data_IF_416098165439
#
_entry.id   IF_416098165439
#
_cell.length_a   1.000
_cell.length_b   1.000
_cell.length_c   1.000
_cell.angle_alpha   90.00
_cell.angle_beta   90.00
_cell.angle_gamma   90.00
#
_symmetry.space_group_name_H-M   'P 1'
#
loop_
_entity.id
_entity.type
_entity.pdbx_description
1 polymer ?
#
# COMPACT_ATOMS: atom_id res chain seq x y z
N UNK A 1 -13.12 -7.75 -2.52
CA UNK A 1 -11.59 -7.45 -1.64
C UNK A 1 -11.32 -5.70 -1.24
N UNK A 2 -10.52 -5.35 -2.93
CA UNK A 2 -10.38 -3.87 -2.39
C UNK A 2 -11.94 -2.93 -3.07
N UNK A 3 -12.61 -3.91 -3.56
CA UNK A 3 -14.25 -2.95 -4.01
C UNK A 3 -15.07 -3.24 -2.67
N UNK A 4 -14.84 -3.85 -1.60
CA UNK A 4 -15.00 -3.74 0.00
C UNK A 4 -14.90 -2.06 0.30
N UNK A 5 -13.91 -1.41 0.22
CA UNK A 5 -13.80 -0.12 0.67
C UNK A 5 -14.29 1.12 0.17
N UNK A 6 -14.16 2.44 1.18
CA UNK A 6 -14.37 3.43 0.13
C UNK A 6 -13.96 3.67 -0.94
N UNK A 7 -14.74 4.99 -1.96
CA UNK A 7 -14.10 5.10 -2.86
C UNK A 7 -12.79 6.07 -2.90
N UNK A 8 -12.67 6.65 -2.36
CA UNK A 8 -11.42 7.27 -1.69
C UNK A 8 -10.05 6.19 -1.28
N UNK A 9 -10.51 5.16 -1.04
CA UNK A 9 -9.34 4.27 -0.21
C UNK A 9 -9.14 3.53 -1.66
N UNK A 10 -10.10 3.41 -2.44
CA UNK A 10 -9.78 2.31 -3.47
C UNK A 10 -9.23 3.23 -4.77
N UNK A 11 -9.36 4.63 -4.92
CA UNK A 11 -9.08 5.40 -5.79
C UNK A 11 -7.27 6.00 -5.33
N UNK A 12 -7.02 5.67 -4.34
CA UNK A 12 -5.55 6.08 -3.57
C UNK A 12 -4.67 4.88 -3.91
N UNK A 13 -5.67 3.52 -3.76
CA UNK A 13 -4.44 2.50 -4.75
C UNK A 13 -4.88 2.37 -5.97
N UNK A 14 -5.50 2.56 -7.03
CA UNK A 14 -5.94 2.84 -8.36
C UNK A 14 -4.24 3.82 -8.93
N UNK A 15 -4.80 5.16 -8.54
CA UNK A 15 -3.69 6.24 -8.79
C UNK A 15 -1.96 5.77 -8.55
N UNK A 16 -1.76 4.83 -7.30
CA UNK A 16 -0.41 4.33 -6.77
C UNK A 16 -0.06 3.45 -7.83
N UNK A 17 -1.27 2.59 -8.54
CA UNK A 17 -0.91 1.29 -9.19
C UNK A 17 -0.81 1.12 -10.43
N UNK A 18 -1.93 1.92 -11.08
CA UNK A 18 -2.40 2.08 -12.20
C UNK A 18 -0.99 2.41 -13.05
N UNK A 19 -0.42 3.10 -12.78
CA UNK A 19 0.90 3.85 -13.52
C UNK A 19 2.02 2.94 -13.32
N UNK A 20 1.85 1.72 -12.65
CA UNK A 20 3.75 1.27 -12.03
C UNK A 20 4.07 -0.54 -12.57
N UNK A 21 4.84 -0.30 -13.51
CA UNK A 21 5.11 -1.85 -13.77
C UNK A 21 5.53 -2.31 -12.41
N UNK A 22 4.82 -3.61 -11.94
CA UNK A 22 5.59 -4.34 -10.86
C UNK A 22 6.32 -5.64 -11.32
N UNK A 23 6.44 -5.73 -12.59
CA UNK A 23 7.48 -6.82 -12.98
C UNK A 23 9.14 -6.53 -13.18
N UNK A 24 9.25 -6.31 -12.41
CA UNK A 24 11.31 -6.82 -11.49
C UNK A 24 11.32 -7.69 -10.49
N UNK A 25 12.35 -8.17 -10.72
CA UNK A 25 12.68 -9.52 -9.37
C UNK A 25 12.79 -8.80 -8.14
N UNK A 26 12.49 -7.58 -7.71
CA UNK A 26 13.10 -6.68 -6.47
C UNK A 26 11.73 -6.17 -5.73
N UNK A 27 10.31 -7.11 -6.58
CA UNK A 27 9.39 -6.31 -5.84
C UNK A 27 9.01 -6.74 -4.76
N UNK A 28 9.22 -7.66 -4.05
CA UNK A 28 8.98 -8.30 -2.21
C UNK A 28 9.99 -7.29 -1.41
N UNK A 29 11.03 -6.57 -2.28
CA UNK A 29 12.19 -5.59 -1.34
C UNK A 29 12.10 -4.38 -1.96
N UNK A 30 11.13 -4.00 -2.54
CA UNK A 30 10.71 -2.53 -3.38
C UNK A 30 10.25 -1.66 -2.59
N UNK A 31 9.79 -1.42 -1.45
CA UNK A 31 9.66 -0.77 -0.74
C UNK A 31 7.76 0.38 -1.23
N UNK A 32 7.90 1.31 -1.22
CA UNK A 32 7.47 2.09 -1.76
C UNK A 32 7.85 2.80 -2.94
N UNK A 33 7.11 2.85 -4.02
CA UNK A 33 7.75 4.21 -5.11
C UNK A 33 6.95 4.97 -5.34
N UNK A 34 6.17 5.67 -4.23
CA UNK A 34 5.30 6.74 -4.29
C UNK A 34 5.32 8.04 -3.34
N UNK A 35 5.01 9.00 -3.51
CA UNK A 35 5.21 9.96 -2.11
C UNK A 35 3.94 9.70 -1.42
N UNK A 36 4.07 10.02 0.04
CA UNK A 36 2.99 10.01 1.17
C UNK A 36 2.72 11.16 1.62
N UNK A 37 1.46 11.32 1.94
CA UNK A 37 1.23 12.24 2.89
C UNK A 37 0.38 11.61 3.84
N UNK A 38 0.55 12.77 5.35
CA UNK A 38 0.12 12.26 6.65
C UNK A 38 -1.13 12.19 6.69
N UNK A 39 -2.15 13.34 6.04
CA UNK A 39 -3.61 13.30 6.31
C UNK A 39 -3.87 11.44 5.37
N UNK A 40 -3.52 11.83 4.25
CA UNK A 40 -3.77 10.19 3.60
C UNK A 40 -3.65 8.94 4.51
N UNK A 41 -2.43 8.91 5.08
CA UNK A 41 -2.07 7.63 5.73
C UNK A 41 -3.49 7.78 7.37
N UNK A 42 -3.76 8.86 7.69
CA UNK A 42 -5.05 9.14 8.96
C UNK A 42 -6.13 8.94 8.25
N UNK A 43 -6.15 9.06 7.09
CA UNK A 43 -7.81 8.58 6.43
C UNK A 43 -7.71 6.84 6.24
N UNK A 44 -6.50 6.21 5.35
CA UNK A 44 -6.46 4.79 5.14
C UNK A 44 -6.62 4.64 6.28
N UNK A 45 -6.22 4.04 7.45
CA UNK A 45 -5.46 4.16 8.88
C UNK A 45 -7.20 3.72 9.71
N UNK A 46 -8.34 4.67 9.00
CA UNK A 46 -9.45 4.99 9.77
C UNK A 46 -10.35 3.94 9.45
N UNK A 47 -9.90 3.15 7.80
CA UNK A 47 -10.69 2.27 7.45
C UNK A 47 -9.86 0.73 7.14
N UNK A 48 -8.82 1.15 6.93
CA UNK A 48 -7.91 -0.25 7.23
C UNK A 48 -6.45 0.06 7.87
N UNK A 49 -6.09 -0.60 8.86
CA UNK A 49 -4.83 -0.52 8.97
C UNK A 49 -3.74 -1.66 8.16
N UNK A 50 -4.02 -2.63 7.29
CA UNK A 50 -3.44 -2.94 6.49
C UNK A 50 -3.19 -2.37 5.47
N UNK A 51 -3.92 -1.26 4.99
CA UNK A 51 -3.72 -0.49 4.00
C UNK A 51 -2.92 0.71 4.29
N UNK A 52 -3.38 1.07 5.32
CA UNK A 52 -2.49 2.08 5.87
C UNK A 52 -0.98 1.59 6.36
N UNK A 53 -0.26 1.04 6.28
CA UNK A 53 0.76 0.38 6.44
C UNK A 53 1.44 -0.20 5.00
N UNK A 54 0.73 -0.80 4.08
CA UNK A 54 1.12 -0.79 2.29
C UNK A 54 1.67 0.13 2.16
N UNK A 55 0.37 1.31 2.29
CA UNK A 55 0.40 2.75 1.67
C UNK A 55 2.18 3.72 2.30
N UNK A 56 2.01 2.99 3.34
CA UNK A 56 3.33 3.81 4.16
C UNK A 56 4.69 2.89 3.82
N UNK A 57 4.75 1.44 3.45
CA UNK A 57 5.98 0.73 3.76
C UNK A 57 5.79 0.37 1.93
N UNK A 58 5.12 0.08 1.46
CA UNK A 58 4.84 -0.55 0.11
C UNK A 58 5.27 -1.88 0.08
N UNK A 59 5.77 -2.48 -0.63
CA UNK A 59 6.36 -3.81 -1.03
C UNK A 59 7.82 -4.40 -0.46
N UNK A 60 7.14 -4.75 1.17
CA UNK A 60 8.06 -5.64 1.79
C UNK A 60 7.55 -6.88 2.60
N UNK A 61 8.27 -7.76 3.23
CA UNK A 61 8.37 -8.29 3.89
C UNK A 61 7.19 -7.77 5.42
N UNK A 62 5.96 -8.24 5.92
CA UNK A 62 5.56 -8.25 7.09
C UNK A 62 6.33 -8.14 8.00
N UNK A 63 6.37 -9.45 8.36
CA UNK A 63 7.34 -10.89 9.88
C UNK A 63 7.45 -11.82 9.19
N UNK A 64 8.85 -12.16 9.75
CA UNK A 64 9.43 -13.52 9.01
C UNK A 64 9.15 -14.35 10.31
N UNK A 65 9.28 -15.66 10.75
CA UNK A 65 8.74 -16.57 11.30
C UNK A 65 10.33 -17.18 11.36
N UNK A 66 10.59 -17.58 12.61
CA UNK A 66 11.95 -18.41 12.84
C UNK A 66 11.46 -19.66 13.46
N UNK A 67 12.13 -21.02 13.01
CA UNK A 67 11.56 -22.47 14.22
C UNK A 67 12.54 -22.63 15.00
#
# INVERSE_FOLDING_TARGET
>A
MLEEFSYGLQKTFHEIFDNKSFVNDGLLMGGRKWEIDYEKYIELSKESEYAAWLYVWGFCPNHFTFL
#
